data_IF_441600246594
#
_entry.id   IF_441600246594
#
_cell.length_a   1.000
_cell.length_b   1.000
_cell.length_c   1.000
_cell.angle_alpha   90.00
_cell.angle_beta   90.00
_cell.angle_gamma   90.00
#
_symmetry.space_group_name_H-M   'P 1'
#
loop_
_entity.id
_entity.type
_entity.pdbx_description
1 polymer ?
#
# COMPACT_ATOMS: atom_id res chain seq x y z
N UNK A 1 -39.70 37.21 -1.01
CA UNK A 1 -38.49 38.15 -0.39
C UNK A 1 -37.59 38.29 -1.37
N UNK A 2 -37.71 40.53 -1.82
CA UNK A 2 -36.94 40.46 -2.83
C UNK A 2 -35.14 40.97 -2.41
N UNK A 3 -34.92 40.19 -2.95
CA UNK A 3 -32.76 40.69 -2.68
C UNK A 3 -32.67 41.77 -3.59
N UNK A 4 -32.07 43.05 -3.23
CA UNK A 4 -31.07 43.43 -3.91
C UNK A 4 -29.70 43.49 -4.34
N UNK A 5 -29.56 43.28 -5.08
CA UNK A 5 -27.93 43.10 -5.26
C UNK A 5 -27.21 44.44 -5.39
N UNK A 6 -26.12 44.69 -4.55
CA UNK A 6 -25.38 45.46 -4.52
C UNK A 6 -24.51 45.37 -6.14
N UNK A 7 -24.75 46.92 -6.71
CA UNK A 7 -23.90 46.89 -7.90
C UNK A 7 -22.65 46.98 -8.05
N UNK A 8 -21.87 47.09 -6.90
CA UNK A 8 -20.50 47.57 -6.69
C UNK A 8 -19.50 46.29 -6.45
N UNK A 9 -19.70 45.10 -6.71
CA UNK A 9 -19.31 43.75 -6.81
C UNK A 9 -18.00 43.74 -7.99
N UNK A 10 -17.03 44.11 -8.46
CA UNK A 10 -16.36 43.46 -9.53
C UNK A 10 -15.55 42.49 -8.42
N UNK A 11 -15.65 40.99 -8.60
CA UNK A 11 -15.01 39.79 -8.63
C UNK A 11 -15.47 38.56 -8.95
N UNK A 12 -15.14 38.15 -10.31
CA UNK A 12 -14.85 37.04 -10.71
C UNK A 12 -15.30 35.59 -9.48
N UNK A 13 -16.25 35.46 -8.75
CA UNK A 13 -16.17 34.58 -8.12
C UNK A 13 -17.97 34.57 -7.59
N UNK A 14 -18.42 33.55 -7.01
CA UNK A 14 -19.48 33.34 -6.95
C UNK A 14 -20.09 34.35 -5.76
N UNK A 15 -21.71 35.13 -5.94
CA UNK A 15 -22.32 35.73 -5.40
C UNK A 15 -22.26 35.40 -4.24
N UNK A 16 -22.11 36.66 -3.29
CA UNK A 16 -22.18 36.36 -2.07
C UNK A 16 -23.58 37.58 -1.91
N UNK A 17 -24.28 36.68 -0.92
CA UNK A 17 -25.33 37.60 -0.96
C UNK A 17 -25.57 37.85 0.66
N UNK A 18 -25.55 39.00 0.87
CA UNK A 18 -25.90 39.47 2.33
C UNK A 18 -27.39 40.09 2.33
N UNK A 19 -27.66 40.14 3.28
CA UNK A 19 -29.37 39.71 4.23
C UNK A 19 -29.05 41.25 4.98
N UNK A 20 -30.00 42.48 5.09
CA UNK A 20 -30.19 43.89 5.87
C UNK A 20 -30.60 43.14 7.32
N UNK A 21 -29.94 43.97 8.25
CA UNK A 21 -30.53 43.82 9.52
C UNK A 21 -32.02 43.81 9.76
N UNK A 22 -32.80 44.30 9.32
CA UNK A 22 -34.38 44.01 9.04
C UNK A 22 -34.66 42.48 8.22
N UNK A 23 -33.91 42.11 7.66
CA UNK A 23 -34.28 40.89 6.59
C UNK A 23 -34.12 40.09 7.46
N UNK A 24 -32.88 39.72 8.92
CA UNK A 24 -32.14 38.65 9.25
C UNK A 24 -33.37 38.82 10.45
N UNK A 25 -33.99 39.99 11.22
CA UNK A 25 -34.63 39.90 12.10
C UNK A 25 -36.21 39.19 11.69
N UNK A 26 -36.12 39.65 10.78
CA UNK A 26 -37.59 38.92 9.74
C UNK A 26 -37.35 37.21 9.87
N UNK A 27 -36.35 36.71 9.30
CA UNK A 27 -36.02 35.60 8.87
C UNK A 27 -35.75 35.25 10.12
N UNK A 28 -35.60 35.30 11.48
CA UNK A 28 -35.16 35.11 13.00
C UNK A 28 -36.56 34.77 13.66
N UNK A 29 -37.79 35.93 13.14
CA UNK A 29 -39.16 35.95 13.65
C UNK A 29 -39.98 35.10 12.65
N UNK A 30 -39.68 33.88 11.56
CA UNK A 30 -40.10 33.54 11.00
C UNK A 30 -39.51 31.95 11.63
N UNK A 31 -38.43 31.83 12.08
CA UNK A 31 -37.50 30.37 12.56
C UNK A 31 -37.82 30.46 14.23
N UNK A 32 -38.48 31.42 14.97
CA UNK A 32 -38.74 30.71 15.77
C UNK A 32 -37.46 31.33 16.57
N UNK A 33 -37.02 31.97 16.43
CA UNK A 33 -35.43 32.43 17.00
C UNK A 33 -35.30 33.82 17.98
N UNK A 34 -35.78 33.15 19.47
CA UNK A 34 -36.00 34.26 20.52
C UNK A 34 -34.53 35.16 20.46
N UNK A 35 -34.76 36.38 20.85
CA UNK A 35 -33.80 37.60 20.90
C UNK A 35 -32.42 37.17 21.30
N UNK A 36 -31.48 38.31 20.64
CA UNK A 36 -30.22 38.54 21.19
C UNK A 36 -29.19 37.90 21.62
N UNK A 37 -28.77 36.45 21.79
CA UNK A 37 -27.85 36.13 21.56
C UNK A 37 -26.36 35.97 21.11
N UNK A 38 -26.78 36.56 19.66
CA UNK A 38 -24.95 36.66 18.49
C UNK A 38 -25.34 37.77 18.06
N UNK A 39 -24.55 38.63 17.79
CA UNK A 39 -24.07 39.49 16.85
C UNK A 39 -24.21 38.96 15.43
N UNK A 40 -23.83 38.05 15.04
CA UNK A 40 -23.11 37.50 13.89
C UNK A 40 -23.57 36.18 13.61
N UNK A 41 -24.20 35.59 12.95
CA UNK A 41 -24.23 34.23 12.16
C UNK A 41 -24.23 33.67 11.14
N UNK A 42 -22.93 32.91 10.61
CA UNK A 42 -22.40 32.53 9.50
C UNK A 42 -22.80 31.38 8.99
N UNK A 43 -23.77 30.94 8.17
CA UNK A 43 -23.75 29.63 7.71
C UNK A 43 -23.88 29.00 6.37
N UNK A 44 -22.86 28.08 6.74
CA UNK A 44 -22.27 27.16 5.12
C UNK A 44 -23.32 26.41 4.62
N UNK A 45 -23.86 26.41 3.60
CA UNK A 45 -25.21 25.34 3.14
C UNK A 45 -24.43 24.49 2.16
N UNK A 46 -24.67 23.45 2.08
CA UNK A 46 -24.15 22.43 0.35
C UNK A 46 -25.11 22.77 -0.54
N UNK A 47 -24.92 22.08 -1.77
CA UNK A 47 -25.66 22.38 -2.93
C UNK A 47 -27.68 21.80 -2.56
N UNK A 48 -27.53 20.94 -1.35
CA UNK A 48 -28.91 20.49 -1.11
C UNK A 48 -29.65 21.13 0.00
N UNK A 49 -29.26 22.71 0.30
CA UNK A 49 -29.10 23.52 1.40
C UNK A 49 -29.44 23.08 2.40
N UNK A 50 -28.59 22.10 2.94
CA UNK A 50 -28.40 21.75 4.43
C UNK A 50 -26.91 22.32 4.75
N UNK A 51 -27.18 22.87 5.98
CA UNK A 51 -25.98 23.23 6.83
C UNK A 51 -24.63 22.64 7.20
N UNK A 52 -23.68 22.64 6.45
CA UNK A 52 -22.05 21.96 6.87
C UNK A 52 -21.74 22.86 7.55
N UNK A 53 -21.65 24.36 7.66
CA UNK A 53 -20.88 24.84 8.73
C UNK A 53 -21.70 26.34 9.50
N UNK A 54 -21.67 26.36 11.07
CA UNK A 54 -21.88 27.48 11.61
C UNK A 54 -21.10 27.99 12.62
N UNK A 55 -20.99 29.44 11.86
CA UNK A 55 -20.13 30.42 12.76
C UNK A 55 -21.19 31.03 13.59
N UNK A 56 -21.06 31.40 15.00
CA UNK A 56 -22.07 32.36 15.96
C UNK A 56 -20.96 33.11 16.67
N UNK A 57 -21.24 34.82 16.66
CA UNK A 57 -20.42 35.82 17.03
C UNK A 57 -21.16 36.06 18.61
N UNK A 58 -20.41 35.85 19.93
CA UNK A 58 -21.79 35.92 21.10
C UNK A 58 -21.79 37.34 21.35
N UNK A 59 -22.71 37.78 22.06
CA UNK A 59 -22.04 39.40 22.30
C UNK A 59 -21.94 38.73 23.74
N UNK A 60 -20.90 39.49 24.83
CA UNK A 60 -20.23 39.19 25.79
C UNK A 60 -21.23 39.37 27.05
N UNK A 61 -20.95 38.05 27.60
CA UNK A 61 -21.35 37.57 29.17
C UNK A 61 -21.95 36.68 29.17
N UNK A 62 -22.19 35.72 28.21
CA UNK A 62 -22.75 34.21 29.03
C UNK A 62 -22.27 33.41 28.54
N UNK A 63 -21.98 32.27 29.32
CA UNK A 63 -21.41 31.09 29.15
C UNK A 63 -21.59 30.36 27.60
N UNK A 64 -20.96 29.78 27.09
CA UNK A 64 -21.01 29.16 25.60
C UNK A 64 -21.94 27.58 25.61
N UNK A 65 -23.49 27.66 25.69
CA UNK A 65 -23.99 26.76 25.55
C UNK A 65 -23.68 25.90 24.32
N UNK A 66 -22.75 24.85 24.14
CA UNK A 66 -22.08 23.91 23.42
C UNK A 66 -23.50 22.64 23.46
N UNK A 67 -24.12 22.72 22.41
CA UNK A 67 -25.04 21.45 22.12
C UNK A 67 -24.63 20.12 22.37
N UNK A 68 -25.10 19.37 23.06
CA UNK A 68 -24.20 18.18 23.76
C UNK A 68 -23.95 17.08 22.90
N UNK A 69 -24.84 17.73 21.66
CA UNK A 69 -23.92 16.81 20.54
C UNK A 69 -23.43 17.15 19.18
N UNK A 70 -22.16 18.08 19.98
CA UNK A 70 -21.49 18.92 19.28
C UNK A 70 -19.65 18.76 19.53
N UNK A 71 -18.96 18.76 18.68
CA UNK A 71 -17.44 18.76 19.11
C UNK A 71 -16.72 20.13 18.60
N UNK A 72 -16.05 20.35 19.37
CA UNK A 72 -15.39 21.70 19.09
C UNK A 72 -14.00 21.59 18.44
N UNK A 73 -14.57 21.82 17.56
CA UNK A 73 -13.13 21.62 16.10
C UNK A 73 -11.92 23.18 16.67
N UNK A 74 -12.47 24.04 17.16
CA UNK A 74 -11.21 24.96 17.52
C UNK A 74 -12.16 26.45 18.22
N UNK A 75 -11.02 27.13 18.99
CA UNK A 75 -11.64 27.92 19.86
C UNK A 75 -10.21 28.51 19.39
N UNK A 76 -10.61 30.36 18.76
CA UNK A 76 -10.04 31.24 18.82
C UNK A 76 -10.36 32.53 19.49
N UNK A 77 -9.58 33.17 20.03
CA UNK A 77 -9.40 34.38 21.22
C UNK A 77 -8.83 35.30 20.33
N UNK A 78 -9.42 36.50 20.64
CA UNK A 78 -8.82 37.95 20.09
C UNK A 78 -8.36 38.51 21.79
N UNK A 79 -7.22 38.34 21.90
CA UNK A 79 -6.16 38.86 22.62
C UNK A 79 -6.51 40.14 23.44
N UNK A 80 -6.59 40.91 22.35
CA UNK A 80 -7.44 42.60 22.38
C UNK A 80 -8.47 42.73 22.86
N UNK A 81 -9.48 42.22 22.72
CA UNK A 81 -10.95 42.57 22.54
C UNK A 81 -11.57 41.41 23.59
N UNK A 82 -10.85 40.35 23.90
CA UNK A 82 -11.44 39.45 25.13
C UNK A 82 -12.24 38.38 24.20
N UNK A 83 -12.63 38.57 22.96
CA UNK A 83 -13.81 37.85 21.52
C UNK A 83 -13.17 36.46 21.91
N UNK A 84 -13.89 35.42 22.08
CA UNK A 84 -13.81 34.13 21.87
C UNK A 84 -15.20 33.94 20.42
N UNK A 85 -14.24 33.21 19.57
CA UNK A 85 -14.97 32.25 18.60
C UNK A 85 -14.65 30.98 18.80
N UNK A 86 -15.76 30.30 18.90
CA UNK A 86 -15.68 29.17 18.76
C UNK A 86 -16.31 28.16 17.56
N UNK A 87 -15.59 27.02 17.12
CA UNK A 87 -16.12 26.44 15.88
C UNK A 87 -16.72 24.85 16.12
N UNK A 88 -17.88 24.48 15.62
CA UNK A 88 -18.68 23.38 16.85
C UNK A 88 -18.35 22.54 15.09
N UNK A 89 -18.72 21.35 15.15
CA UNK A 89 -19.06 20.38 14.17
C UNK A 89 -20.27 19.23 15.44
N UNK A 90 -21.44 18.80 14.57
CA UNK A 90 -22.47 17.98 14.65
C UNK A 90 -21.29 17.09 15.55
N UNK A 91 -21.80 16.29 16.12
CA UNK A 91 -20.87 14.82 16.73
C UNK A 91 -21.85 14.41 15.09
N UNK A 92 -21.37 13.85 14.53
CA UNK A 92 -21.96 12.78 13.70
C UNK A 92 -22.05 11.83 14.37
N UNK A 93 -23.60 11.71 15.31
CA UNK A 93 -23.97 9.84 15.60
C UNK A 93 -23.28 9.20 14.54
N UNK A 94 -22.17 8.63 14.31
CA UNK A 94 -21.49 7.41 13.96
C UNK A 94 -22.59 6.69 14.76
N UNK A 95 -23.06 5.82 14.77
CA UNK A 95 -23.84 5.20 14.92
C UNK A 95 -22.65 4.08 15.41
N UNK A 96 -22.59 3.63 16.43
CA UNK A 96 -21.42 2.59 16.75
C UNK A 96 -21.57 1.53 16.82
N UNK A 97 -22.95 1.23 15.74
CA UNK A 97 -23.35 0.04 15.46
C UNK A 97 -22.59 -0.85 14.02
N UNK A 98 -22.23 1.47 13.29
CA UNK A 98 -21.91 0.99 12.04
C UNK A 98 -19.85 0.70 12.17
N UNK A 99 -19.40 0.42 13.34
CA UNK A 99 -17.99 -0.14 13.25
C UNK A 99 -18.06 -0.77 11.56
N UNK A 100 -17.52 0.01 11.08
CA UNK A 100 -17.14 -0.61 9.39
C UNK A 100 -16.37 -2.03 10.29
N UNK A 101 -16.66 -3.08 10.39
CA UNK A 101 -16.17 -4.43 10.26
C UNK A 101 -15.58 -5.15 8.92
N UNK A 102 -14.30 -4.11 8.95
CA UNK A 102 -13.37 -4.10 8.30
C UNK A 102 -13.31 -6.23 7.75
N UNK A 103 -13.56 -6.59 8.54
CA UNK A 103 -13.36 -8.16 8.62
C UNK A 103 -14.47 -8.84 7.83
N UNK A 104 -15.56 -8.46 7.82
CA UNK A 104 -16.32 -8.98 7.13
C UNK A 104 -16.79 -8.14 5.59
N UNK A 105 -16.52 -7.28 5.31
CA UNK A 105 -16.31 -6.32 4.16
C UNK A 105 -15.03 -7.81 2.88
N UNK A 106 -13.43 -8.41 4.06
CA UNK A 106 -13.16 -8.98 3.06
C UNK A 106 -13.64 -10.72 3.22
N UNK A 107 -15.18 -11.03 4.11
CA UNK A 107 -15.31 -12.16 4.14
C UNK A 107 -15.82 -13.03 2.93
N UNK A 108 -16.58 -11.99 1.93
CA UNK A 108 -17.14 -12.46 0.60
C UNK A 108 -15.86 -12.50 -0.07
N UNK A 109 -14.85 -11.47 0.16
CA UNK A 109 -13.98 -11.42 -1.16
C UNK A 109 -12.59 -12.68 -1.39
N UNK A 110 -12.57 -12.91 0.30
CA UNK A 110 -11.26 -13.98 0.77
C UNK A 110 -12.02 -15.00 0.08
N UNK A 111 -10.65 -16.11 -0.84
CA UNK A 111 -11.10 -17.49 -1.27
C UNK A 111 -10.37 -18.45 -0.47
N UNK A 112 -10.57 -19.01 0.54
CA UNK A 112 -9.97 -19.68 1.19
C UNK A 112 -8.99 -20.88 0.34
N UNK A 113 -7.47 -20.72 0.57
CA UNK A 113 -6.60 -21.57 -0.09
C UNK A 113 -6.63 -23.26 0.68
N UNK A 114 -6.61 -23.93 0.22
CA UNK A 114 -6.65 -25.44 0.59
C UNK A 114 -5.49 -26.03 1.13
N UNK A 115 -4.66 -26.34 2.01
CA UNK A 115 -3.73 -26.80 2.04
C UNK A 115 -3.73 -27.88 3.29
N UNK A 116 -3.19 -29.31 2.37
CA UNK A 116 -3.42 -30.55 3.08
C UNK A 116 -2.30 -30.73 3.67
N UNK A 117 -0.71 -30.41 4.67
CA UNK A 117 -0.05 -30.20 4.87
C UNK A 117 -0.33 -30.31 6.47
N UNK A 118 0.44 -30.57 7.03
CA UNK A 118 0.93 -31.07 8.59
C UNK A 118 1.85 -29.71 9.65
N UNK A 119 2.05 -28.74 9.98
CA UNK A 119 2.67 -28.76 10.83
C UNK A 119 3.73 -29.45 11.22
N UNK A 120 4.49 -29.06 11.14
CA UNK A 120 6.00 -29.61 11.72
C UNK A 120 6.85 -28.82 12.44
N UNK A 121 7.87 -29.70 13.36
CA UNK A 121 8.59 -29.54 14.23
C UNK A 121 9.79 -28.99 13.95
N UNK A 122 10.06 -27.34 14.24
CA UNK A 122 11.01 -26.62 13.45
C UNK A 122 12.67 -27.24 14.08
N UNK A 123 13.12 -27.10 12.95
CA UNK A 123 14.68 -27.79 12.40
C UNK A 123 15.47 -26.78 11.73
N UNK A 124 14.62 -25.77 10.93
CA UNK A 124 15.73 -24.43 10.62
C UNK A 124 15.39 -23.67 11.42
N UNK A 125 16.42 -22.40 11.87
CA UNK A 125 15.97 -21.29 12.16
C UNK A 125 15.13 -20.15 11.64
N UNK A 126 15.02 -20.33 10.51
CA UNK A 126 13.74 -19.82 9.91
C UNK A 126 13.43 -20.08 8.37
N UNK A 127 12.07 -20.27 7.81
CA UNK A 127 12.08 -20.40 6.30
C UNK A 127 12.22 -18.50 5.70
N UNK A 128 12.48 -18.81 4.23
CA UNK A 128 12.07 -17.76 3.22
C UNK A 128 11.61 -17.88 2.05
N UNK A 129 10.54 -17.11 1.89
CA UNK A 129 9.88 -17.31 0.42
C UNK A 129 9.98 -15.66 -0.08
N UNK A 130 10.18 -15.82 -1.47
CA UNK A 130 10.30 -14.63 -2.28
C UNK A 130 9.32 -14.47 -3.43
N UNK A 131 8.94 -13.64 -3.60
CA UNK A 131 7.97 -13.64 -5.00
C UNK A 131 8.62 -12.42 -5.41
N UNK A 132 8.51 -11.92 -7.07
CA UNK A 132 8.36 -10.87 -7.83
C UNK A 132 7.93 -10.64 -8.36
N UNK A 133 7.75 -9.71 -9.40
CA UNK A 133 7.20 -9.51 -10.70
C UNK A 133 5.88 -10.02 -10.88
N UNK A 134 4.78 -10.17 -9.97
CA UNK A 134 3.41 -10.77 -10.22
C UNK A 134 2.59 -10.06 -11.12
N UNK A 135 3.07 -8.51 -11.56
CA UNK A 135 2.49 -7.73 -12.46
C UNK A 135 1.13 -7.87 -12.46
N UNK A 136 -0.02 -7.42 -11.27
CA UNK A 136 -1.26 -7.91 -11.16
C UNK A 136 -2.16 -6.75 -12.19
N UNK A 137 -2.86 -7.31 -13.36
CA UNK A 137 -3.48 -6.29 -14.15
C UNK A 137 -2.65 -6.53 -15.87
N UNK A 138 -1.67 -6.95 -15.73
CA UNK A 138 -0.98 -7.36 -17.08
C UNK A 138 -1.61 -7.78 -17.96
N UNK A 139 -1.81 -7.55 -19.46
CA UNK A 139 -2.27 -8.28 -20.49
C UNK A 139 -1.25 -8.37 -21.22
N UNK A 140 -1.26 -10.25 -20.84
CA UNK A 140 0.08 -10.82 -22.10
C UNK A 140 0.15 -10.51 -22.63
N UNK A 141 -1.17 -11.02 -23.76
CA UNK A 141 -1.18 -11.10 -25.69
C UNK A 141 -2.64 -10.03 -25.40
N UNK A 142 -2.42 -9.52 -26.84
CA UNK A 142 -3.72 -9.19 -26.94
C UNK A 142 -4.07 -9.54 -28.60
N UNK A 143 -3.80 -10.93 -28.54
CA UNK A 143 -4.27 -11.58 -29.85
C UNK A 143 -3.99 -11.38 -31.13
N UNK A 144 -2.81 -10.32 -31.08
CA UNK A 144 -1.66 -10.15 -32.27
C UNK A 144 -0.22 -10.81 -31.53
N UNK A 145 -0.67 -11.07 -30.56
CA UNK A 145 1.06 -11.51 -30.21
C UNK A 145 1.79 -12.50 -30.88
N UNK A 146 2.91 -12.36 -31.10
CA UNK A 146 4.09 -13.78 -31.61
C UNK A 146 4.28 -15.19 -30.71
N UNK A 147 3.24 -14.76 -29.61
CA UNK A 147 3.24 -15.64 -28.49
C UNK A 147 2.46 -16.06 -27.93
N UNK A 148 1.88 -17.21 -27.33
CA UNK A 148 0.81 -17.55 -26.46
C UNK A 148 0.91 -17.58 -24.77
N UNK A 149 0.36 -16.93 -23.78
CA UNK A 149 0.74 -16.47 -22.84
C UNK A 149 -1.10 -15.93 -22.39
N UNK A 150 -1.01 -16.44 -20.74
CA UNK A 150 -2.43 -16.26 -20.40
C UNK A 150 -2.31 -15.83 -18.66
N UNK A 151 -2.52 -14.92 -18.62
CA UNK A 151 -2.32 -13.83 -17.08
C UNK A 151 -3.50 -13.07 -16.99
N UNK A 152 -4.50 -13.73 -16.03
CA UNK A 152 -5.89 -13.29 -15.63
C UNK A 152 -5.90 -14.09 -13.96
N UNK A 153 -6.93 -13.24 -13.45
CA UNK A 153 -7.50 -13.69 -11.83
C UNK A 153 -7.36 -15.29 -12.12
N UNK A 154 -7.64 -15.42 -12.74
CA UNK A 154 -7.92 -17.71 -12.52
C UNK A 154 -6.61 -18.10 -12.41
N UNK A 155 -5.59 -17.53 -13.19
CA UNK A 155 -4.09 -18.06 -13.30
C UNK A 155 -3.47 -17.72 -12.23
N UNK A 156 -3.80 -16.21 -12.07
CA UNK A 156 -3.02 -15.72 -10.52
C UNK A 156 -3.54 -16.48 -9.43
N UNK A 157 -4.81 -16.67 -9.37
CA UNK A 157 -4.80 -17.88 -7.99
C UNK A 157 -4.78 -19.00 -8.13
N UNK A 158 -4.35 -19.84 -9.00
CA UNK A 158 -4.07 -20.96 -9.10
C UNK A 158 -2.61 -21.30 -8.71
N UNK A 159 -1.84 -20.24 -9.40
CA UNK A 159 0.02 -19.60 -9.18
C UNK A 159 -0.17 -19.78 -7.64
N UNK A 160 -1.15 -18.60 -7.23
CA UNK A 160 -0.77 -18.67 -5.67
C UNK A 160 -1.22 -20.13 -4.63
N UNK A 161 -2.26 -20.84 -5.69
CA UNK A 161 -2.34 -22.17 -4.40
C UNK A 161 -1.11 -22.86 -4.94
N UNK A 162 -0.19 -22.65 -5.77
CA UNK A 162 0.95 -23.40 -5.56
C UNK A 162 2.05 -23.30 -4.50
N UNK A 163 1.77 -21.52 -4.78
CA UNK A 163 3.14 -21.27 -3.77
C UNK A 163 2.87 -21.51 -2.48
N UNK A 164 1.46 -21.01 -1.97
CA UNK A 164 1.23 -21.58 -0.58
C UNK A 164 1.26 -22.76 -0.29
N UNK A 165 1.47 -23.82 -1.23
CA UNK A 165 1.16 -25.39 -1.16
C UNK A 165 2.87 -25.70 -1.02
N UNK A 166 3.69 -25.26 -1.80
CA UNK A 166 4.82 -25.57 -2.00
C UNK A 166 5.54 -25.04 -0.87
N UNK A 167 5.25 -23.58 -0.18
CA UNK A 167 5.83 -23.24 1.24
C UNK A 167 5.97 -24.69 2.13
N UNK A 168 4.74 -24.44 2.31
CA UNK A 168 4.05 -25.18 3.36
C UNK A 168 4.80 -27.05 3.21
N UNK A 169 4.84 -27.64 1.93
CA UNK A 169 5.12 -28.57 1.58
C UNK A 169 6.96 -28.41 1.97
N UNK A 170 7.51 -27.55 2.10
CA UNK A 170 9.29 -27.13 2.23
C UNK A 170 9.28 -26.71 3.74
N UNK A 171 8.40 -26.02 4.74
CA UNK A 171 8.64 -25.74 5.64
C UNK A 171 9.76 -26.74 6.84
N UNK A 172 10.30 -25.72 7.57
CA UNK A 172 11.54 -26.48 8.00
C UNK A 172 11.70 -25.98 9.47
N UNK A 173 10.72 -24.49 9.33
CA UNK A 173 10.98 -24.14 10.38
C UNK A 173 9.40 -23.39 10.81
N UNK A 174 9.00 -22.45 12.03
CA UNK A 174 7.69 -21.74 12.30
C UNK A 174 7.79 -20.37 12.48
N UNK A 175 9.08 -20.18 11.73
CA UNK A 175 8.89 -18.99 11.11
C UNK A 175 9.66 -18.30 9.46
N UNK A 176 8.82 -17.37 9.15
CA UNK A 176 9.02 -17.47 7.95
C UNK A 176 8.97 -15.95 7.56
N UNK A 177 10.09 -15.79 6.47
CA UNK A 177 10.24 -14.14 6.38
C UNK A 177 9.76 -14.26 5.20
N UNK A 178 9.05 -13.42 4.46
CA UNK A 178 8.43 -13.27 2.89
C UNK A 178 8.71 -12.29 2.46
N UNK A 179 9.32 -12.30 0.93
CA UNK A 179 9.89 -11.18 0.17
C UNK A 179 9.14 -10.64 -0.88
N UNK A 180 8.46 -9.25 -0.56
CA UNK A 180 7.73 -9.44 -2.15
C UNK A 180 8.87 -8.87 -2.79
N UNK A 181 9.22 -8.23 -3.74
CA UNK A 181 10.28 -7.73 -4.26
C UNK A 181 9.94 -6.58 -5.39
N UNK A 182 8.63 -6.33 -5.90
CA UNK A 182 8.11 -4.98 -6.52
C UNK A 182 7.47 -5.46 -7.49
N UNK A 183 6.97 -4.53 -8.32
CA UNK A 183 5.94 -4.81 -9.81
C UNK A 183 4.63 -5.95 -9.25
N UNK A 184 4.38 -5.39 -8.14
CA UNK A 184 3.17 -6.63 -7.35
C UNK A 184 2.18 -6.09 -7.86
N UNK A 185 1.92 -5.18 -8.54
CA UNK A 185 1.13 -4.46 -9.67
C UNK A 185 1.35 -4.09 -11.05
N UNK A 186 0.54 -3.86 -12.16
CA UNK A 186 1.12 -3.98 -13.56
C UNK A 186 1.73 -2.31 -13.61
N UNK A 187 0.85 -1.89 -13.02
CA UNK A 187 1.08 -0.35 -13.40
C UNK A 187 0.01 0.59 -12.46
N UNK A 188 -0.40 1.83 -13.06
CA UNK A 188 -1.16 2.72 -12.89
C UNK A 188 -1.83 3.25 -14.06
N UNK A 189 -3.39 3.20 -14.59
CA UNK A 189 -4.14 3.77 -15.42
C UNK A 189 -3.52 3.43 -16.97
N UNK A 190 -2.87 1.79 -16.89
CA UNK A 190 -2.11 1.55 -17.74
C UNK A 190 -1.12 1.98 -18.47
N UNK A 191 -0.29 2.58 -17.57
CA UNK A 191 1.04 3.08 -17.63
C UNK A 191 1.63 2.53 -16.59
N UNK A 192 3.48 2.81 -16.77
CA UNK A 192 4.55 2.78 -15.91
C UNK A 192 4.13 4.18 -15.28
N UNK A 193 4.15 4.01 -13.38
CA UNK A 193 4.08 5.09 -12.91
C UNK A 193 5.78 5.87 -12.89
N UNK A 194 6.86 5.09 -13.47
CA UNK A 194 8.40 5.61 -13.87
C UNK A 194 8.36 5.32 -15.28
N UNK A 195 9.02 6.56 -15.72
CA UNK A 195 9.02 6.63 -17.37
C UNK A 195 7.69 6.73 -18.31
N UNK A 196 6.56 6.71 -17.98
CA UNK A 196 5.30 6.70 -18.46
C UNK A 196 5.21 6.33 -19.41
N UNK A 197 5.29 4.63 -19.41
CA UNK A 197 5.46 3.95 -20.48
C UNK A 197 3.75 3.07 -20.72
N UNK A 198 3.29 3.04 -22.00
CA UNK A 198 1.94 2.40 -21.97
C UNK A 198 2.24 1.22 -21.65
N UNK A 199 1.18 0.74 -20.68
CA UNK A 199 1.42 -0.92 -20.10
C UNK A 199 -0.20 -1.45 -21.00
N UNK A 200 -0.15 -2.53 -21.64
CA UNK A 200 -1.67 -3.29 -21.50
C UNK A 200 -2.15 -3.79 -20.62
N UNK A 201 -3.25 -3.23 -20.13
CA UNK A 201 -3.88 -4.05 -19.29
C UNK A 201 -5.18 -4.78 -18.96
N UNK A 202 -5.49 -5.67 -18.53
CA UNK A 202 -6.56 -6.50 -18.49
C UNK A 202 -7.90 -6.25 -17.93
N UNK A 203 -7.80 -5.44 -16.70
CA UNK A 203 -8.43 -4.60 -16.02
C UNK A 203 -8.50 -3.04 -15.49
N UNK A 204 -8.97 -2.84 -14.73
CA UNK A 204 -8.66 -1.13 -14.36
C UNK A 204 -8.20 -1.25 -12.65
N UNK A 205 -8.27 -0.30 -12.40
CA UNK A 205 -7.19 0.08 -11.10
C UNK A 205 -8.27 -0.30 -10.08
N UNK A 206 -9.26 -0.18 -10.07
CA UNK A 206 -10.38 -0.98 -9.02
C UNK A 206 -10.23 -2.10 -8.78
N UNK A 207 -10.26 -2.91 -9.94
CA UNK A 207 -10.55 -4.29 -9.68
C UNK A 207 -9.21 -5.19 -9.61
N UNK A 208 -8.10 -4.35 -10.00
CA UNK A 208 -6.33 -4.49 -9.71
C UNK A 208 -6.31 -4.60 -8.24
N UNK A 209 -6.46 -4.05 -7.57
CA UNK A 209 -6.76 -3.34 -6.01
C UNK A 209 -7.32 -4.12 -5.59
N UNK A 210 -8.58 -4.77 -5.56
CA UNK A 210 -9.49 -5.50 -5.36
C UNK A 210 -8.75 -7.12 -5.21
N UNK A 211 -8.24 -7.71 -6.52
CA UNK A 211 -7.66 -8.86 -6.41
C UNK A 211 -6.27 -8.73 -5.92
N UNK A 212 -5.49 -7.64 -6.12
CA UNK A 212 -4.11 -7.48 -4.99
C UNK A 212 -4.14 -8.02 -3.39
N UNK A 213 -5.08 -6.75 -3.32
CA UNK A 213 -5.14 -7.18 -1.68
C UNK A 213 -5.76 -9.02 -1.18
N UNK A 214 -7.06 -9.23 -2.16
CA UNK A 214 -7.44 -10.34 -2.15
C UNK A 214 -5.99 -11.44 -1.98
N UNK A 215 -5.42 -11.60 -2.81
CA UNK A 215 -4.06 -12.36 -3.33
C UNK A 215 -3.60 -12.29 -2.40
N UNK A 216 -2.84 -10.94 -1.35
CA UNK A 216 -1.96 -11.00 -0.41
C UNK A 216 -2.61 -11.67 0.91
N UNK A 217 -3.83 -11.21 1.33
CA UNK A 217 -5.01 -11.30 2.59
C UNK A 217 -5.05 -13.19 1.72
N UNK A 218 -4.82 -13.84 1.50
CA UNK A 218 -5.81 -15.33 1.20
C UNK A 218 -3.83 -16.11 1.28
N UNK A 219 -2.89 -15.58 0.90
CA UNK A 219 -1.46 -16.00 1.06
C UNK A 219 -1.30 -16.13 2.80
N UNK A 220 -1.54 -14.65 3.65
CA UNK A 220 -1.65 -14.87 4.79
C UNK A 220 -2.39 -15.46 5.43
N UNK A 221 -3.80 -15.29 5.06
CA UNK A 221 -4.74 -16.79 5.70
C UNK A 221 -4.43 -18.03 5.79
N UNK A 222 -3.49 -18.33 4.29
CA UNK A 222 -3.59 -19.98 4.71
C UNK A 222 -2.14 -20.38 5.66
N UNK A 223 -0.83 -19.05 5.38
CA UNK A 223 0.20 -19.25 6.03
C UNK A 223 0.21 -19.39 7.43
N UNK A 224 -0.67 -18.14 8.27
CA UNK A 224 -0.66 -18.30 9.90
C UNK A 224 -0.97 -19.74 10.27
N UNK A 225 -1.62 -20.47 9.57
CA UNK A 225 -2.11 -21.57 9.99
C UNK A 225 -0.51 -22.91 9.84
N UNK A 226 0.11 -22.61 9.74
CA UNK A 226 1.76 -23.19 9.71
C UNK A 226 2.78 -22.34 10.57
N UNK A 227 2.81 -21.14 10.15
CA UNK A 227 4.24 -20.44 10.97
C UNK A 227 3.06 -19.87 11.73
N UNK A 228 4.35 -19.75 12.95
CA UNK A 228 3.87 -18.98 14.17
C UNK A 228 4.33 -17.49 14.28
N UNK A 229 5.40 -17.05 13.36
CA UNK A 229 5.77 -15.71 13.15
C UNK A 229 6.36 -16.01 11.87
N UNK A 230 5.13 -14.91 11.09
CA UNK A 230 5.75 -14.31 9.62
C UNK A 230 5.94 -12.90 9.67
N UNK A 231 6.83 -12.66 8.98
CA UNK A 231 7.79 -11.13 8.66
C UNK A 231 7.69 -10.99 7.50
N UNK A 232 6.63 -9.91 7.01
CA UNK A 232 6.49 -9.87 5.05
C UNK A 232 7.48 -8.19 5.13
N UNK A 233 7.81 -8.61 4.27
CA UNK A 233 8.91 -7.35 3.50
C UNK A 233 8.37 -6.80 2.38
N UNK A 234 7.45 -5.75 1.88
CA UNK A 234 6.80 -5.25 0.89
C UNK A 234 7.85 -4.48 -0.01
N UNK A 235 8.30 -4.50 -1.48
CA UNK A 235 9.11 -3.03 -2.27
C UNK A 235 7.79 -2.39 -2.57
N UNK A 236 7.68 -1.20 -1.99
CA UNK A 236 6.18 -0.54 -2.18
C UNK A 236 6.61 1.25 -3.40
N UNK A 237 8.16 1.44 -3.88
CA UNK A 237 8.47 1.84 -4.78
C UNK A 237 9.32 1.47 -5.63
N UNK A 238 8.15 0.65 -6.73
CA UNK A 238 8.70 -0.06 -7.93
C UNK A 238 8.33 1.02 -9.27
N UNK A 239 8.90 0.94 -10.20
CA UNK A 239 9.09 1.49 -12.07
C UNK A 239 7.49 0.66 -12.38
N UNK A 240 6.65 -0.11 -11.99
CA UNK A 240 5.58 -0.23 -12.83
C UNK A 240 4.22 0.64 -11.80
N UNK A 241 3.92 0.09 -10.49
CA UNK A 241 3.06 0.49 -9.68
C UNK A 241 3.70 2.01 -9.27
N UNK A 242 4.83 2.19 -8.66
CA UNK A 242 5.47 2.93 -7.38
C UNK A 242 4.01 3.41 -5.78
N UNK A 243 3.59 4.27 -5.87
CA UNK A 243 2.24 4.53 -4.97
C UNK A 243 1.26 3.87 -5.00
N UNK A 244 0.60 3.10 -6.43
CA UNK A 244 -0.49 2.28 -6.42
C UNK A 244 0.08 1.18 -5.34
N UNK A 245 1.09 0.42 -5.73
CA UNK A 245 1.76 -0.40 -4.98
C UNK A 245 1.99 -0.57 -3.37
N UNK A 246 2.27 1.22 -2.94
CA UNK A 246 2.21 1.49 -1.55
C UNK A 246 0.59 1.41 -1.06
N UNK A 247 -0.73 1.90 -1.82
CA UNK A 247 -1.86 1.89 -1.75
C UNK A 247 -2.00 0.83 -1.09
N UNK A 248 -2.13 -0.46 -2.09
CA UNK A 248 -2.34 -1.76 -1.82
C UNK A 248 -1.96 -2.42 -0.55
N UNK A 249 -0.29 -2.32 -0.43
CA UNK A 249 0.37 -2.61 0.59
C UNK A 249 -0.24 -2.35 1.90
N UNK A 250 -0.56 -0.82 2.05
CA UNK A 250 -1.01 -0.06 3.49
C UNK A 250 -2.25 -0.69 3.41
N UNK A 251 -3.65 -0.91 3.05
CA UNK A 251 -4.83 -1.69 2.66
C UNK A 251 -4.16 -3.00 3.55
N UNK A 252 -3.74 -3.67 3.01
CA UNK A 252 -3.19 -5.19 3.74
C UNK A 252 -2.20 -5.03 4.57
N UNK A 253 -1.83 -3.96 4.79
CA UNK A 253 -1.27 -3.78 6.46
C UNK A 253 -2.17 -3.69 7.44
N UNK A 254 -3.09 -2.71 6.70
CA UNK A 254 -4.04 -2.42 8.07
C UNK A 254 -4.97 -3.57 8.87
N UNK A 255 -4.88 -4.61 7.79
CA UNK A 255 -6.07 -5.81 7.66
C UNK A 255 -5.44 -6.74 8.45
N UNK A 256 -3.72 -7.25 8.46
CA UNK A 256 -3.28 -8.11 9.12
C UNK A 256 -2.78 -7.39 10.46
N UNK A 257 -2.42 -5.86 10.85
CA UNK A 257 -2.74 -5.17 12.28
C UNK A 257 -3.47 -5.93 12.98
N UNK A 258 -4.65 -5.39 12.01
CA UNK A 258 -6.16 -5.76 12.83
C UNK A 258 -6.22 -7.57 13.08
N UNK A 259 -6.16 -8.46 12.07
CA UNK A 259 -6.31 -10.08 12.43
C UNK A 259 -5.35 -10.40 12.85
N UNK A 260 -4.38 -10.24 12.51
CA UNK A 260 -2.89 -10.78 13.24
C UNK A 260 -1.58 -10.30 14.19
N UNK A 261 -1.92 -9.43 15.08
CA UNK A 261 -0.97 -8.51 15.77
C UNK A 261 0.05 -9.05 16.41
N UNK A 262 -0.44 -10.24 16.31
CA UNK A 262 0.80 -10.65 17.43
C UNK A 262 1.85 -12.06 16.42
N UNK A 263 1.18 -12.15 15.16
CA UNK A 263 2.22 -13.41 14.74
C UNK A 263 2.05 -12.57 13.10
N UNK A 264 1.91 -11.90 13.12
CA UNK A 264 3.09 -11.25 11.35
C UNK A 264 3.08 -10.07 11.91
N UNK A 265 4.28 -9.40 11.02
CA UNK A 265 4.39 -7.94 10.99
C UNK A 265 5.02 -7.99 9.40
N UNK A 266 4.45 -6.82 8.92
CA UNK A 266 4.48 -5.80 7.88
C UNK A 266 5.28 -4.17 7.84
N UNK A 267 6.15 -4.95 6.62
CA UNK A 267 7.04 -3.80 6.43
C UNK A 267 6.90 -3.39 4.75
N UNK A 268 6.72 -2.19 4.81
CA UNK A 268 6.43 -1.36 3.60
C UNK A 268 7.05 -0.65 3.44
N UNK A 269 8.40 -0.98 2.57
CA UNK A 269 9.61 -0.31 2.24
C UNK A 269 9.57 0.37 1.09
N UNK A 270 9.83 1.69 1.52
CA UNK A 270 9.58 2.87 0.37
C UNK A 270 11.00 3.56 -0.14
N UNK A 271 12.06 2.94 0.35
CA UNK A 271 13.49 3.12 0.22
C UNK A 271 13.62 2.29 -1.46
N UNK A 272 14.04 3.30 -1.98
CA UNK A 272 14.42 2.27 -3.36
C UNK A 272 15.73 1.36 -3.13
N UNK A 273 16.80 0.98 -1.96
CA UNK A 273 17.36 -0.24 -1.72
C UNK A 273 16.96 0.55 0.16
N UNK A 274 17.19 -0.85 0.66
CA UNK A 274 17.03 -0.45 2.39
C UNK A 274 17.23 -2.04 2.80
N UNK A 275 17.95 -2.66 4.22
CA UNK A 275 18.38 -3.66 4.99
C UNK A 275 17.77 -3.70 5.82
N UNK A 276 17.02 -5.08 6.07
CA UNK A 276 17.08 -5.84 7.24
C UNK A 276 17.72 -6.72 8.25
N UNK A 277 17.72 -6.64 9.31
CA UNK A 277 18.67 -7.54 10.18
C UNK A 277 17.54 -9.37 10.64
N UNK A 278 17.87 -9.79 10.42
CA UNK A 278 17.37 -11.38 11.34
C UNK A 278 18.46 -12.12 11.40
N UNK A 279 18.17 -12.83 12.71
CA UNK A 279 19.28 -13.16 13.36
C UNK A 279 20.91 -12.75 13.04
N UNK A 280 21.85 -13.44 12.36
CA UNK A 280 23.00 -12.90 11.59
C UNK A 280 22.88 -12.86 10.50
N UNK A 281 22.28 -12.29 9.74
CA UNK A 281 22.15 -12.53 8.69
C UNK A 281 21.38 -10.97 8.08
N UNK A 282 21.74 -10.22 7.09
CA UNK A 282 21.61 -9.01 6.39
C UNK A 282 20.89 -8.93 5.34
N UNK A 283 19.45 -8.90 5.33
CA UNK A 283 19.27 -9.24 3.80
C UNK A 283 18.94 -6.89 3.23
N UNK A 284 20.08 -7.07 2.13
CA UNK A 284 19.36 -6.10 1.43
C UNK A 284 18.40 -6.40 0.45
N UNK A 285 17.42 -5.66 0.23
CA UNK A 285 16.43 -5.41 -1.02
C UNK A 285 16.25 -4.46 -1.47
N UNK A 286 16.25 -4.51 -2.88
CA UNK A 286 15.63 -4.00 -3.99
C UNK A 286 14.46 -4.06 -5.21
N UNK A 287 14.19 -3.70 -5.80
CA UNK A 287 13.25 -3.83 -7.35
C UNK A 287 14.36 -4.17 -8.09
N UNK A 288 14.92 -3.18 -8.11
CA UNK A 288 16.14 -3.59 -9.14
C UNK A 288 15.96 -2.40 -10.08
N UNK A 289 15.41 -1.72 -10.48
CA UNK A 289 15.21 -0.64 -11.67
C UNK A 289 14.87 0.79 -11.16
N UNK A 290 16.21 1.68 -10.94
CA UNK A 290 16.29 2.96 -10.19
C UNK A 290 16.66 4.01 -11.16
N UNK A 291 16.22 5.20 -11.25
CA UNK A 291 16.33 5.65 -12.23
C UNK A 291 18.02 6.39 -12.40
N UNK A 292 18.27 6.55 -10.94
CA UNK A 292 19.25 7.61 -10.82
C UNK A 292 20.82 7.71 -10.00
N UNK A 293 20.99 6.72 -9.11
CA UNK A 293 22.30 6.35 -7.84
C UNK A 293 22.50 4.94 -8.66
N UNK A 294 21.89 3.67 -8.70
CA UNK A 294 22.68 2.41 -8.11
C UNK A 294 22.71 1.97 -9.94
N UNK A 295 21.69 2.47 -10.63
CA UNK A 295 20.97 1.61 -11.70
C UNK A 295 21.35 0.19 -12.45
N UNK A 296 20.82 -0.91 -11.44
CA UNK A 296 21.16 -1.87 -11.55
C UNK A 296 20.09 -2.25 -12.81
N UNK A 297 19.55 -1.75 -13.34
CA UNK A 297 18.45 -2.32 -14.31
C UNK A 297 18.21 -3.26 -14.87
N UNK A 298 17.89 -3.78 -15.99
CA UNK A 298 17.34 -4.87 -16.41
C UNK A 298 17.98 -6.46 -16.17
N UNK A 299 19.53 -6.34 -16.21
CA UNK A 299 20.21 -7.13 -16.35
C UNK A 299 19.96 -8.21 -14.95
N UNK A 300 20.13 -9.56 -14.95
CA UNK A 300 20.14 -10.31 -14.16
C UNK A 300 21.28 -10.37 -13.48
N UNK A 301 22.50 -10.40 -14.07
CA UNK A 301 23.79 -10.16 -13.53
C UNK A 301 24.60 -8.42 -12.97
N UNK A 302 25.09 -8.55 -12.12
CA UNK A 302 25.33 -7.59 -11.70
C UNK A 302 27.45 -7.06 -12.21
N UNK A 303 27.31 -5.69 -12.96
CA UNK A 303 28.70 -5.13 -13.61
C UNK A 303 29.72 -5.10 -12.58
N UNK A 304 30.84 -4.83 -12.87
CA UNK A 304 31.65 -4.26 -11.98
C UNK A 304 31.43 -3.11 -10.87
N UNK A 305 30.71 -2.13 -11.90
CA UNK A 305 30.79 -0.88 -11.03
C UNK A 305 29.04 -0.63 -10.19
N UNK A 306 28.12 -1.90 -10.38
CA UNK A 306 27.39 -2.33 -9.67
C UNK A 306 27.70 -3.16 -8.16
N UNK A 307 28.65 -4.06 -8.59
CA UNK A 307 29.14 -4.61 -7.66
C UNK A 307 29.84 -3.65 -5.93
N UNK A 308 30.60 -2.73 -6.87
CA UNK A 308 31.41 -1.62 -6.17
C UNK A 308 30.02 -0.58 -5.29
N UNK A 309 28.85 -0.24 -5.75
CA UNK A 309 28.08 0.35 -5.22
C UNK A 309 27.32 -0.36 -4.04
N UNK A 310 26.92 -1.78 -4.33
CA UNK A 310 26.47 -2.55 -3.11
C UNK A 310 27.67 -2.42 -2.14
N UNK A 311 29.25 -2.95 -2.36
CA UNK A 311 29.84 -2.82 -1.12
C UNK A 311 30.01 -1.06 -0.25
N UNK A 312 30.13 -0.44 -1.09
CA UNK A 312 29.98 1.07 -1.14
C UNK A 312 28.47 1.08 0.28
N UNK A 313 27.63 0.39 0.27
CA UNK A 313 26.70 0.80 0.85
C UNK A 313 26.64 0.05 1.96
N UNK A 314 27.21 -1.70 2.16
CA UNK A 314 27.28 -2.20 2.70
C UNK A 314 28.66 -1.46 4.47
N UNK A 315 29.73 -0.83 3.40
CA UNK A 315 30.40 -0.14 4.54
C UNK A 315 29.84 1.37 4.83
N UNK A 316 29.03 1.98 3.87
CA UNK A 316 28.03 3.15 4.82
C UNK A 316 27.01 2.95 5.98
N UNK A 317 26.53 1.66 6.04
CA UNK A 317 25.44 1.18 6.71
C UNK A 317 26.61 0.10 8.06
N UNK A 318 27.26 -0.22 7.55
CA UNK A 318 28.37 -0.92 8.84
C UNK A 318 27.77 -2.47 8.85
N UNK A 319 27.64 -2.87 7.81
CA UNK A 319 26.75 -4.14 7.73
C UNK A 319 28.32 -5.80 7.74
N UNK A 320 29.02 -5.17 7.82
CA UNK A 320 30.34 -6.39 7.94
C UNK A 320 30.34 -7.37 9.04
N UNK A 321 29.47 -7.41 9.99
CA UNK A 321 29.12 -8.05 10.80
C UNK A 321 28.49 -9.22 10.75
N UNK A 322 27.60 -9.36 9.75
CA UNK A 322 26.34 -10.09 9.29
C UNK A 322 26.81 -10.78 8.31
N UNK A 323 26.11 -11.83 7.55
CA UNK A 323 26.37 -12.52 6.46
C UNK A 323 25.37 -11.95 5.69
N UNK A 324 26.02 -11.39 4.56
CA UNK A 324 24.94 -10.34 3.54
C UNK A 324 24.34 -11.36 2.58
N UNK A 325 22.99 -11.18 2.05
CA UNK A 325 22.06 -11.16 1.18
C UNK A 325 21.80 -10.29 0.98
N UNK A 326 22.08 -9.98 -0.82
CA UNK A 326 21.80 -8.73 -1.83
C UNK A 326 20.35 -9.30 -2.74
N UNK A 327 18.99 -9.19 -2.64
CA UNK A 327 18.15 -9.57 -3.18
C UNK A 327 17.66 -8.35 -4.19
N UNK A 328 17.25 -9.16 -5.59
CA UNK A 328 16.82 -8.03 -6.58
C UNK A 328 16.19 -9.34 -7.65
N UNK A 329 14.46 -8.40 -7.81
CA UNK A 329 13.52 -8.48 -8.83
C UNK A 329 14.08 -7.82 -10.34
N UNK A 330 13.23 -7.38 -10.90
CA UNK A 330 12.81 -6.68 -12.30
C UNK A 330 13.38 -7.07 -13.63
N UNK A 331 14.39 -7.86 -13.20
CA UNK A 331 14.92 -8.62 -14.30
C UNK A 331 14.27 -10.03 -15.11
N UNK A 332 13.20 -9.95 -14.26
CA UNK A 332 12.23 -11.31 -14.54
C UNK A 332 13.31 -12.58 -14.85
N UNK A 333 14.63 -13.15 -14.75
CA UNK A 333 15.55 -14.01 -14.54
C UNK A 333 15.99 -14.41 -13.50
N UNK A 334 16.18 -15.79 -13.34
CA UNK A 334 16.68 -16.36 -12.32
C UNK A 334 18.07 -16.49 -12.11
N UNK A 335 18.92 -15.90 -11.42
CA UNK A 335 20.15 -15.46 -11.35
C UNK A 335 20.67 -15.88 -9.57
N UNK A 336 21.47 -16.45 -9.07
CA UNK A 336 22.27 -16.28 -8.10
C UNK A 336 23.72 -16.55 -8.21
N UNK A 337 24.30 -16.08 -7.78
CA UNK A 337 25.86 -15.67 -7.67
C UNK A 337 26.70 -15.48 -6.44
N UNK A 338 27.14 -16.03 -6.40
CA UNK A 338 28.33 -16.54 -5.01
C UNK A 338 29.78 -16.13 -4.97
N UNK A 339 30.23 -15.76 -6.72
CA UNK A 339 31.64 -15.89 -6.82
C UNK A 339 31.94 -14.33 -7.29
N UNK A 340 30.99 -13.66 -7.45
CA UNK A 340 31.34 -11.75 -8.21
C UNK A 340 31.43 -10.89 -6.99
N UNK A 341 31.37 -11.44 -5.99
CA UNK A 341 31.59 -10.98 -4.66
C UNK A 341 31.93 -11.71 -3.20
N UNK A 342 33.05 -11.15 -1.76
CA UNK A 342 33.25 -12.04 -1.04
C UNK A 342 32.30 -11.71 0.43
N UNK A 343 31.50 -10.21 -0.40
CA UNK A 343 31.32 -9.14 1.00
C UNK A 343 29.60 -9.43 0.81
N UNK A 344 29.28 -10.43 -0.11
CA UNK A 344 27.63 -10.58 0.07
C UNK A 344 27.34 -11.32 -1.04
N UNK A 345 26.47 -12.22 -0.87
CA UNK A 345 25.85 -13.22 -1.91
C UNK A 345 24.69 -12.79 -2.52
N UNK A 346 24.95 -12.38 -3.92
CA UNK A 346 23.73 -12.07 -5.07
C UNK A 346 22.26 -12.52 -5.00
N UNK A 347 21.31 -12.48 -5.23
CA UNK A 347 19.81 -12.98 -5.57
C UNK A 347 18.80 -12.30 -6.39
N UNK A 348 19.30 -12.89 -7.75
CA UNK A 348 18.47 -12.32 -8.78
C UNK A 348 17.08 -13.02 -8.61
N UNK A 349 15.73 -12.50 -8.62
CA UNK A 349 14.50 -13.43 -8.42
C UNK A 349 13.90 -13.21 -9.80
N UNK A 350 13.26 -14.46 -10.30
CA UNK A 350 12.59 -15.12 -11.62
C UNK A 350 10.83 -14.13 -11.23
N UNK A 351 10.44 -13.85 -12.52
CA UNK A 351 9.01 -13.33 -12.18
C UNK A 351 8.55 -14.32 -11.71
N UNK A 352 7.11 -13.97 -10.96
CA UNK A 352 6.03 -14.59 -10.59
C UNK A 352 4.88 -14.82 -11.50
N UNK A 353 5.17 -13.62 -12.32
CA UNK A 353 3.83 -13.63 -14.12
C UNK A 353 4.52 -14.38 -14.98
N UNK A 354 3.94 -15.05 -15.94
CA UNK A 354 4.29 -15.39 -17.23
C UNK A 354 5.28 -14.04 -17.85
N UNK A 355 5.99 -14.33 -18.91
CA UNK A 355 6.54 -13.68 -19.67
C UNK A 355 5.32 -12.83 -21.06
N UNK A 356 5.64 -11.95 -20.52
CA UNK A 356 5.04 -10.54 -21.71
C UNK A 356 5.40 -10.59 -23.13
N UNK A 357 4.96 -10.11 -24.20
CA UNK A 357 5.42 -10.18 -25.60
C UNK A 357 6.90 -9.36 -25.48
N UNK A 358 6.84 -8.38 -24.56
CA UNK A 358 8.10 -7.24 -24.33
C UNK A 358 8.67 -8.08 -23.53
N UNK A 359 8.70 -8.55 -22.68
CA UNK A 359 9.95 -9.43 -22.13
C UNK A 359 10.35 -10.61 -23.01
N UNK A 360 9.49 -11.40 -23.23
CA UNK A 360 10.43 -12.05 -24.17
C UNK A 360 11.05 -11.86 -25.88
N UNK A 361 10.52 -10.71 -26.27
CA UNK A 361 11.31 -9.53 -27.03
C UNK A 361 13.38 -9.57 -26.57
N UNK A 362 12.94 -8.91 -25.34
CA UNK A 362 13.46 -7.86 -24.93
C UNK A 362 14.83 -8.81 -24.08
N UNK A 363 14.40 -10.21 -23.43
CA UNK A 363 15.36 -11.19 -22.23
C UNK A 363 14.96 -12.28 -23.01
N UNK A 364 16.28 -12.88 -22.66
CA UNK A 364 16.61 -14.28 -23.18
C UNK A 364 16.75 -15.20 -21.99
N UNK A 365 15.57 -16.52 -21.51
CA UNK A 365 15.51 -17.73 -20.72
C UNK A 365 14.72 -16.96 -19.74
N UNK A 366 13.71 -15.95 -20.23
CA UNK A 366 12.80 -15.78 -19.03
C UNK A 366 11.91 -17.25 -18.73
N UNK A 367 11.85 -17.58 -17.59
CA UNK A 367 10.50 -19.02 -16.88
C UNK A 367 10.19 -17.68 -15.89
N UNK A 368 8.99 -18.39 -15.60
CA UNK A 368 8.26 -17.91 -14.41
C UNK A 368 8.64 -18.75 -13.10
N UNK A 369 8.73 -18.08 -12.18
CA UNK A 369 9.24 -18.32 -11.08
C UNK A 369 9.01 -18.31 -9.00
N UNK A 370 9.27 -18.65 -8.53
CA UNK A 370 9.35 -18.13 -7.35
C UNK A 370 10.84 -18.94 -6.36
N UNK A 371 10.96 -18.64 -5.42
CA UNK A 371 12.07 -19.45 -4.59
C UNK A 371 11.42 -19.47 -3.45
N UNK A 372 11.57 -20.89 -2.45
CA UNK A 372 12.12 -21.08 -1.45
C UNK A 372 12.83 -21.53 -0.69
N UNK A 373 13.31 -20.99 0.57
CA UNK A 373 14.92 -21.19 1.34
C UNK A 373 14.74 -21.81 2.93
N UNK A 374 15.18 -22.24 3.43
CA UNK A 374 15.47 -22.63 4.50
C UNK A 374 17.35 -22.82 4.96
N UNK A 375 16.45 -21.82 6.03
CA UNK A 375 18.39 -21.71 7.01
C UNK A 375 18.39 -22.30 8.36
N UNK A 376 19.48 -22.80 8.24
CA UNK A 376 20.16 -23.62 9.45
C UNK A 376 20.64 -23.06 10.04
N UNK A 377 21.82 -23.09 10.93
CA UNK A 377 22.97 -22.41 11.78
C UNK A 377 24.23 -22.42 10.91
N UNK A 378 24.71 -23.94 10.24
CA UNK A 378 25.45 -23.65 8.94
C UNK A 378 25.23 -23.79 7.58
N UNK A 379 24.13 -23.89 7.10
CA UNK A 379 23.99 -24.27 5.98
C UNK A 379 22.70 -23.99 5.21
N UNK A 380 22.40 -23.46 4.09
CA UNK A 380 20.75 -22.92 3.99
C UNK A 380 20.50 -24.25 2.62
N UNK A 381 19.45 -24.67 2.30
CA UNK A 381 18.92 -25.22 1.15
C UNK A 381 17.82 -24.26 0.43
N UNK A 382 18.05 -24.41 -0.95
CA UNK A 382 17.22 -23.69 -2.30
C UNK A 382 16.07 -24.35 -2.86
N UNK A 383 15.33 -23.77 -2.77
CA UNK A 383 14.23 -24.46 -3.97
C UNK A 383 13.69 -23.48 -4.49
N UNK A 384 13.69 -24.02 -5.91
CA UNK A 384 13.69 -22.79 -7.07
C UNK A 384 12.27 -23.39 -8.08
N UNK A 385 11.15 -22.78 -7.99
CA UNK A 385 10.03 -23.54 -8.90
C UNK A 385 10.26 -22.80 -9.72
N UNK A 386 9.66 -23.47 -11.18
CA UNK A 386 9.55 -22.86 -12.40
C UNK A 386 7.99 -23.34 -12.72
N UNK A 387 7.15 -22.59 -13.20
CA UNK A 387 5.92 -22.61 -13.65
C UNK A 387 5.84 -23.31 -15.18
#
# INVERSE_FOLDING_TARGET
LGFELRKDYKSEGNPKFYLSESQIDELNKIRGFHENKFTEVKRTLNKDGEVISKIEKLNQKELIDIPTNHEIIRVSTNVSSGQQWIITKPISEVDVENEIDFLNIFKDVIKPIEVKAKKVKSKALFDRAVLTDVHIGMKVTDGYSLYDGLWNEIELFKRLDIFVNEIVNNQKSNVLLLHELGDFMDGYNSMTTRGGHELPQNMDNQKAFDIGLQFKISLIDALVQYYDKIQIVNICNDNHAGSFGYIVNSAFKTYIELKYPDNVVVVNQRKFIDHYFFKNRCFILTHGKDDKSLKFGFKPKLDPVQIEKVKNYIDEYKLHNYEIEFGKGDSHQLLFDYTSSTAFEYQNFGAFSPPSDWVKTNFKNTKSSFTTMNYYEKQKSINHYIF
#
